data_IF_847830157550
#
_entry.id   IF_847830157550
#
_cell.length_a   1.000
_cell.length_b   1.000
_cell.length_c   1.000
_cell.angle_alpha   90.00
_cell.angle_beta   90.00
_cell.angle_gamma   90.00
#
_symmetry.space_group_name_H-M   'P 1'
#
loop_
_entity.id
_entity.type
_entity.pdbx_description
1 polymer ?
#
# COMPACT_ATOMS: atom_id res chain seq x y z
N UNK A 1 -37.63 20.37 -23.99
CA UNK A 1 -36.98 19.54 -22.72
C UNK A 1 -37.13 17.95 -23.05
N UNK A 2 -35.40 17.91 -23.08
CA UNK A 2 -35.08 16.59 -23.87
C UNK A 2 -35.05 15.98 -22.07
N UNK A 3 -35.44 14.55 -22.08
CA UNK A 3 -36.08 13.52 -21.03
C UNK A 3 -34.56 13.25 -20.66
N UNK A 4 -34.25 12.85 -19.41
CA UNK A 4 -33.29 12.64 -18.55
C UNK A 4 -32.58 11.02 -19.41
N UNK A 5 -31.35 10.93 -19.61
CA UNK A 5 -30.89 9.58 -20.17
C UNK A 5 -31.01 8.70 -19.28
N UNK A 6 -31.93 7.58 -19.20
CA UNK A 6 -31.54 6.14 -18.72
C UNK A 6 -29.40 5.86 -18.86
N UNK A 7 -29.27 5.78 -17.99
CA UNK A 7 -27.95 5.87 -18.04
C UNK A 7 -28.19 3.90 -17.92
N UNK A 8 -27.65 3.15 -18.72
CA UNK A 8 -27.76 1.78 -19.17
C UNK A 8 -27.06 1.07 -17.91
N UNK A 9 -27.50 0.49 -16.71
CA UNK A 9 -26.53 -0.28 -15.57
C UNK A 9 -25.92 -0.96 -16.33
N UNK A 10 -24.20 -0.58 -16.01
CA UNK A 10 -23.10 -1.89 -16.76
C UNK A 10 -23.64 -2.69 -16.11
N UNK A 11 -23.23 -3.92 -16.72
CA UNK A 11 -23.70 -5.15 -15.87
C UNK A 11 -22.39 -5.45 -14.55
N UNK A 12 -22.47 -5.69 -13.43
CA UNK A 12 -21.66 -6.26 -12.66
C UNK A 12 -21.05 -7.13 -13.23
N UNK A 13 -19.84 -7.27 -13.20
CA UNK A 13 -18.95 -8.03 -13.91
C UNK A 13 -18.54 -9.76 -12.95
N UNK A 14 -19.16 -10.54 -13.90
CA UNK A 14 -19.24 -11.77 -12.63
C UNK A 14 -17.80 -12.70 -13.25
N UNK A 15 -17.17 -12.12 -12.18
CA UNK A 15 -15.58 -12.74 -11.62
C UNK A 15 -15.72 -14.62 -11.88
N UNK A 16 -16.51 -15.19 -12.04
CA UNK A 16 -16.19 -16.56 -11.80
C UNK A 16 -16.40 -16.95 -13.04
N UNK A 17 -17.02 -15.95 -14.10
CA UNK A 17 -17.51 -16.59 -15.52
C UNK A 17 -16.10 -16.32 -16.02
N UNK A 18 -15.21 -17.41 -17.39
CA UNK A 18 -14.76 -17.13 -18.57
C UNK A 18 -14.70 -15.90 -19.62
N UNK A 19 -13.42 -15.01 -18.97
CA UNK A 19 -13.65 -13.31 -19.91
C UNK A 19 -11.77 -12.84 -20.14
N UNK A 20 -11.69 -12.06 -20.85
CA UNK A 20 -10.20 -11.40 -20.84
C UNK A 20 -9.95 -10.85 -19.48
N UNK A 21 -8.82 -11.78 -18.83
CA UNK A 21 -8.24 -12.01 -17.58
C UNK A 21 -7.81 -10.47 -17.44
N UNK A 22 -8.60 -10.17 -16.15
CA UNK A 22 -7.98 -8.29 -15.29
C UNK A 22 -7.70 -8.68 -13.97
N UNK A 23 -6.83 -7.83 -13.44
CA UNK A 23 -6.53 -7.47 -12.35
C UNK A 23 -7.71 -6.66 -11.90
N UNK A 24 -8.41 -6.72 -10.44
CA UNK A 24 -8.96 -5.98 -10.01
C UNK A 24 -8.52 -6.26 -8.35
N UNK A 25 -9.74 -4.81 -8.16
CA UNK A 25 -9.24 -5.12 -6.40
C UNK A 25 -10.60 -5.91 -5.69
N UNK A 26 -10.30 -5.87 -4.63
CA UNK A 26 -11.06 -6.37 -3.19
C UNK A 26 -11.40 -4.99 -2.29
N UNK A 27 -13.10 -5.03 -2.52
CA UNK A 27 -13.78 -3.97 -2.09
C UNK A 27 -14.59 -4.16 -0.82
N UNK A 28 -14.16 -4.85 -0.28
CA UNK A 28 -15.52 -5.21 1.11
C UNK A 28 -14.65 -6.18 2.19
N UNK A 29 -14.64 -6.21 3.41
CA UNK A 29 -14.19 -7.23 4.25
C UNK A 29 -14.85 -8.43 4.35
N UNK A 30 -15.91 -8.78 3.61
CA UNK A 30 -16.87 -9.86 3.80
C UNK A 30 -16.02 -10.50 2.26
N UNK A 31 -15.36 -10.13 1.11
CA UNK A 31 -14.47 -10.61 0.12
C UNK A 31 -13.33 -11.10 1.17
N UNK A 32 -12.89 -10.67 1.21
CA UNK A 32 -11.41 -10.84 1.74
C UNK A 32 -11.94 -11.96 2.65
N UNK A 33 -12.36 -12.14 3.84
CA UNK A 33 -12.58 -12.80 4.83
C UNK A 33 -12.85 -14.28 3.99
N UNK A 34 -13.77 -13.94 3.29
CA UNK A 34 -14.30 -15.19 2.11
C UNK A 34 -13.40 -16.07 1.47
N UNK A 35 -12.66 -15.17 1.26
CA UNK A 35 -11.51 -15.84 0.00
C UNK A 35 -11.88 -15.69 -1.39
N UNK A 36 -13.02 -15.48 -1.63
CA UNK A 36 -13.57 -15.21 -2.80
C UNK A 36 -12.76 -14.71 -3.94
N UNK A 37 -11.45 -13.62 -4.00
CA UNK A 37 -10.44 -13.80 -4.79
C UNK A 37 -9.79 -15.13 -5.53
N UNK A 38 -9.88 -15.62 -4.40
CA UNK A 38 -9.38 -17.36 -4.70
C UNK A 38 -10.00 -18.08 -6.05
N UNK A 39 -11.35 -17.82 -5.72
CA UNK A 39 -12.64 -18.50 -6.71
C UNK A 39 -12.30 -17.88 -7.96
N UNK A 40 -12.28 -17.07 -8.23
CA UNK A 40 -12.18 -15.72 -9.72
C UNK A 40 -11.51 -16.83 -10.25
N UNK A 41 -12.26 -17.17 -12.01
CA UNK A 41 -11.27 -17.41 -12.51
C UNK A 41 -10.36 -16.38 -13.32
N UNK A 42 -10.04 -15.33 -13.15
CA UNK A 42 -9.01 -14.71 -13.47
C UNK A 42 -8.00 -14.38 -12.23
N UNK A 43 -8.31 -15.34 -11.52
CA UNK A 43 -6.98 -15.44 -10.12
C UNK A 43 -5.78 -16.36 -10.63
N UNK A 44 -5.65 -17.16 -11.35
CA UNK A 44 -4.54 -17.78 -12.08
C UNK A 44 -3.78 -17.29 -12.60
N UNK A 45 -4.53 -15.90 -13.70
CA UNK A 45 -3.43 -15.08 -14.45
C UNK A 45 -3.13 -13.98 -13.60
N UNK A 46 -3.70 -13.70 -12.47
CA UNK A 46 -2.84 -12.44 -11.43
C UNK A 46 -1.48 -12.82 -10.83
N UNK A 47 -1.22 -14.32 -10.91
CA UNK A 47 0.16 -14.63 -9.99
C UNK A 47 1.27 -14.21 -10.95
N UNK A 48 1.87 -13.44 -10.34
CA UNK A 48 3.24 -13.05 -10.70
C UNK A 48 4.14 -14.31 -11.16
N UNK A 49 5.11 -14.34 -12.34
CA UNK A 49 5.78 -15.34 -12.98
C UNK A 49 7.33 -15.07 -12.67
N UNK A 50 7.60 -13.73 -12.58
CA UNK A 50 9.44 -13.05 -12.13
C UNK A 50 9.46 -13.56 -10.70
N UNK A 51 10.34 -13.97 -10.07
CA UNK A 51 11.04 -14.07 -8.79
C UNK A 51 11.47 -12.51 -8.66
N UNK A 52 11.53 -11.84 -7.31
CA UNK A 52 12.28 -10.83 -7.33
C UNK A 52 14.40 -10.88 -7.31
N UNK A 53 14.43 -10.35 -7.74
CA UNK A 53 16.14 -10.34 -7.88
C UNK A 53 17.32 -9.76 -6.68
N UNK A 54 17.72 -10.05 -5.86
CA UNK A 54 18.00 -9.72 -4.69
C UNK A 54 17.25 -9.12 -3.52
N UNK A 55 18.10 -8.53 -2.81
CA UNK A 55 17.71 -7.86 -1.54
C UNK A 55 17.01 -6.24 -1.24
N UNK A 56 16.53 -5.62 -0.94
CA UNK A 56 16.89 -3.99 -0.48
C UNK A 56 18.25 -3.79 0.44
N UNK A 57 18.51 -2.74 -0.37
CA UNK A 57 19.96 -2.26 0.58
C UNK A 57 19.69 -1.77 2.09
N UNK A 58 20.41 -1.89 2.83
CA UNK A 58 20.28 -1.78 4.51
C UNK A 58 20.91 -0.59 4.78
N UNK A 59 22.21 -0.18 3.60
CA UNK A 59 23.44 0.59 4.36
C UNK A 59 23.40 2.09 3.61
N UNK A 60 22.07 2.73 2.83
CA UNK A 60 21.56 3.73 2.14
C UNK A 60 20.37 3.84 2.03
N UNK A 61 20.38 5.60 1.23
CA UNK A 61 19.00 5.65 1.19
C UNK A 61 18.08 4.61 0.48
N UNK A 62 16.85 4.97 0.44
CA UNK A 62 15.84 4.37 -0.46
C UNK A 62 14.90 5.06 -0.98
N UNK A 63 14.59 4.45 -2.29
CA UNK A 63 13.54 5.30 -2.93
C UNK A 63 12.20 4.44 -2.97
N UNK A 64 11.31 5.02 -2.29
CA UNK A 64 9.75 4.45 -2.27
C UNK A 64 8.72 5.24 -3.33
N UNK A 65 8.37 4.83 -4.12
CA UNK A 65 7.51 5.37 -5.45
C UNK A 65 5.83 4.82 -4.79
N UNK A 66 4.95 6.03 -4.67
CA UNK A 66 3.48 5.52 -4.31
C UNK A 66 2.80 5.90 -5.62
N UNK A 67 2.16 5.16 -6.25
CA UNK A 67 1.80 4.93 -7.79
C UNK A 67 0.25 5.17 -7.93
N UNK A 68 -0.28 6.34 -7.64
CA UNK A 68 -1.94 6.83 -7.71
C UNK A 68 -1.88 7.32 -8.49
N UNK A 69 -2.07 6.54 -10.01
CA UNK A 69 -2.77 7.14 -11.05
C UNK A 69 -3.71 6.78 -11.88
N UNK A 70 -4.95 7.83 -11.19
CA UNK A 70 -5.99 8.11 -11.34
C UNK A 70 -7.08 6.98 -10.85
N UNK A 71 -6.70 6.18 -9.24
CA UNK A 71 -7.43 5.56 -8.98
C UNK A 71 -6.99 4.33 -9.31
N UNK A 72 -5.78 3.60 -10.21
CA UNK A 72 -5.24 2.38 -10.99
C UNK A 72 -6.64 1.74 -11.57
N UNK A 73 -5.96 0.54 -11.79
CA UNK A 73 -6.94 -0.72 -12.21
C UNK A 73 -7.05 -0.03 -14.00
N UNK A 74 -6.75 1.11 -14.45
CA UNK A 74 -6.99 1.98 -15.81
C UNK A 74 -6.65 0.82 -16.95
N UNK A 75 -5.92 1.08 -17.83
CA UNK A 75 -5.03 0.16 -18.86
C UNK A 75 -4.33 -1.24 -18.73
N UNK A 76 -3.80 -0.89 -16.93
CA UNK A 76 -2.79 -2.11 -16.31
C UNK A 76 -3.48 -2.68 -15.67
N UNK A 77 -4.73 -2.65 -15.50
CA UNK A 77 -5.46 -3.81 -15.12
C UNK A 77 -5.49 -5.12 -16.17
N UNK A 78 -5.26 -5.18 -17.33
CA UNK A 78 -5.08 -5.80 -18.72
C UNK A 78 -3.74 -6.56 -18.19
N UNK A 79 -3.56 -8.38 -17.90
CA UNK A 79 -2.89 -8.77 -17.25
C UNK A 79 -1.82 -9.22 -18.17
N UNK A 80 -2.08 -8.64 -19.38
CA UNK A 80 -1.32 -8.94 -20.80
C UNK A 80 -1.10 -7.73 -21.33
N UNK A 81 -1.27 -6.45 -20.97
CA UNK A 81 -0.92 -5.28 -21.93
C UNK A 81 -2.63 -4.96 -22.24
N UNK A 82 -2.41 -3.97 -22.60
CA UNK A 82 -3.55 -3.59 -23.49
C UNK A 82 -3.17 -2.74 -24.96
N UNK A 83 -4.10 -2.27 -25.71
CA UNK A 83 -3.94 -1.87 -26.98
C UNK A 83 -3.13 -0.34 -27.29
N UNK A 84 -3.45 0.37 -25.83
CA UNK A 84 -3.13 1.93 -25.87
C UNK A 84 -1.50 1.84 -25.63
N UNK A 85 -1.04 2.35 -26.72
CA UNK A 85 -0.02 2.77 -27.10
C UNK A 85 0.70 4.01 -25.88
N UNK A 86 -0.35 5.06 -25.52
CA UNK A 86 -0.21 6.03 -24.67
C UNK A 86 -0.54 5.91 -22.77
N UNK A 87 -0.47 4.40 -22.66
CA UNK A 87 -0.55 3.81 -21.45
C UNK A 87 0.67 4.29 -20.42
N UNK A 88 0.46 4.53 -19.34
CA UNK A 88 1.37 4.56 -18.54
C UNK A 88 2.73 3.81 -18.31
N UNK A 89 3.52 4.07 -18.44
CA UNK A 89 4.93 3.24 -18.35
C UNK A 89 6.16 3.84 -17.66
N UNK A 90 6.94 2.57 -16.96
CA UNK A 90 7.81 3.27 -16.12
C UNK A 90 9.36 2.94 -16.66
N UNK A 91 10.03 3.73 -16.71
CA UNK A 91 11.64 3.40 -17.63
C UNK A 91 12.57 3.18 -16.40
N UNK A 92 12.53 4.44 -15.42
CA UNK A 92 13.79 4.47 -14.44
C UNK A 92 13.56 3.67 -13.21
N UNK A 93 13.06 2.20 -13.13
CA UNK A 93 13.31 1.14 -12.45
C UNK A 93 14.06 0.93 -11.70
N UNK A 94 15.43 1.65 -12.21
CA UNK A 94 17.05 1.61 -11.14
C UNK A 94 16.95 2.45 -10.54
N UNK A 95 16.20 3.67 -10.75
CA UNK A 95 16.08 4.93 -9.24
C UNK A 95 15.09 4.43 -8.49
N UNK A 96 14.42 3.06 -8.54
CA UNK A 96 13.30 3.10 -6.89
C UNK A 96 13.97 1.48 -6.17
N UNK A 97 13.76 1.29 -4.96
CA UNK A 97 13.64 0.50 -4.27
C UNK A 97 12.35 -0.04 -3.82
N UNK A 98 11.43 0.93 -3.72
CA UNK A 98 9.90 0.03 -3.53
C UNK A 98 9.06 0.80 -4.44
N UNK A 99 7.97 0.26 -5.38
CA UNK A 99 7.16 0.51 -5.60
C UNK A 99 5.90 0.42 -5.19
N UNK A 100 4.98 1.09 -4.61
CA UNK A 100 3.13 0.73 -4.14
C UNK A 100 3.04 0.85 -5.14
N UNK A 101 1.74 -0.12 -5.52
CA UNK A 101 0.73 -0.14 -6.49
C UNK A 101 -0.70 0.45 -5.54
N UNK A 102 -1.25 2.00 -5.53
CA UNK A 102 -2.12 2.72 -5.02
C UNK A 102 -3.38 2.82 -5.30
N UNK A 103 -4.68 2.42 -4.78
CA UNK A 103 -5.81 3.04 -5.15
C UNK A 103 -6.83 3.32 -3.85
N UNK A 104 -7.73 3.76 -3.47
CA UNK A 104 -8.62 3.84 -3.02
C UNK A 104 -9.63 2.67 -2.51
N UNK A 105 -9.18 1.45 -3.05
CA UNK A 105 -10.21 0.42 -3.11
C UNK A 105 -9.38 -0.12 -1.38
N UNK A 106 -10.44 -1.07 -0.46
CA UNK A 106 -10.21 -1.38 0.63
C UNK A 106 -8.91 -2.16 0.24
N UNK A 107 -8.83 -3.29 -0.62
CA UNK A 107 -7.18 -4.06 -0.69
C UNK A 107 -6.97 -3.74 -2.43
N UNK A 108 -5.83 -3.25 -2.36
CA UNK A 108 -5.07 -3.17 -3.47
C UNK A 108 -4.02 -4.10 -3.97
N UNK A 109 -4.02 -4.89 -4.93
CA UNK A 109 -3.66 -5.62 -5.57
C UNK A 109 -2.96 -5.09 -6.42
N UNK A 110 -1.46 -5.08 -6.71
CA UNK A 110 -0.37 -4.77 -7.77
C UNK A 110 -0.88 -5.89 -8.79
N UNK A 111 -0.96 -5.49 -10.10
CA UNK A 111 -1.99 -6.34 -11.71
C UNK A 111 0.20 -6.89 -11.87
N UNK A 112 0.23 -8.16 -12.19
CA UNK A 112 1.26 -9.07 -12.42
C UNK A 112 2.28 -8.25 -13.69
N UNK A 113 1.53 -7.61 -14.47
CA UNK A 113 2.10 -6.65 -15.19
C UNK A 113 3.37 -5.96 -14.63
N UNK A 114 3.33 -5.28 -13.25
CA UNK A 114 3.99 -4.20 -12.43
C UNK A 114 4.54 -4.99 -11.94
N UNK A 115 4.47 -6.17 -11.02
CA UNK A 115 5.03 -7.19 -10.44
C UNK A 115 6.23 -7.95 -11.17
N UNK A 116 6.21 -8.24 -12.20
CA UNK A 116 6.90 -8.54 -13.17
C UNK A 116 7.86 -8.07 -13.64
N UNK A 117 7.33 -7.09 -13.47
CA UNK A 117 8.63 -6.09 -14.49
C UNK A 117 9.62 -5.14 -13.65
N UNK A 118 8.94 -4.59 -12.35
CA UNK A 118 9.91 -4.21 -10.63
C UNK A 118 10.55 -5.43 -10.91
N UNK A 119 10.48 -6.80 -10.25
CA UNK A 119 11.20 -8.04 -9.85
C UNK A 119 12.32 -7.99 -11.00
N UNK A 120 12.28 -7.76 -12.22
CA UNK A 120 12.77 -8.48 -12.73
C UNK A 120 14.43 -6.94 -13.11
N UNK A 121 13.75 -5.88 -12.19
CA UNK A 121 15.05 -5.06 -11.93
C UNK A 121 15.43 -4.65 -10.29
N UNK A 122 14.67 -5.61 -10.00
CA UNK A 122 14.93 -5.60 -8.55
C UNK A 122 14.50 -4.96 -7.34
N UNK A 123 13.32 -4.48 -8.11
CA UNK A 123 12.41 -3.62 -7.33
C UNK A 123 10.99 -4.24 -6.47
N UNK A 124 11.13 -4.00 -4.92
CA UNK A 124 9.85 -4.26 -4.58
C UNK A 124 8.44 -4.08 -4.89
N UNK A 125 7.47 -4.90 -4.88
CA UNK A 125 6.46 -4.37 -5.08
C UNK A 125 5.38 -4.59 -4.26
N UNK A 126 4.38 -3.49 -3.74
CA UNK A 126 3.77 -3.80 -2.23
C UNK A 126 2.64 -3.40 -3.11
N UNK A 127 1.33 -3.70 -2.57
CA UNK A 127 0.09 -3.55 -2.29
C UNK A 127 -0.70 -2.58 -1.52
N UNK A 128 -1.58 -2.16 -1.40
CA UNK A 128 -2.34 -0.95 -0.12
C UNK A 128 -3.54 -1.80 0.32
N UNK A 129 -3.42 -1.68 1.72
CA UNK A 129 -4.89 -1.80 2.66
C UNK A 129 -4.93 -0.35 3.02
N UNK A 130 -6.15 -0.06 2.63
CA UNK A 130 -6.71 1.20 2.92
C UNK A 130 -7.89 1.11 2.91
N UNK A 131 -8.05 2.82 4.65
CA UNK A 131 -9.36 2.48 5.04
C UNK A 131 -10.02 3.82 5.08
N UNK A 132 -10.75 4.58 4.94
CA UNK A 132 -10.98 6.38 4.92
C UNK A 132 -12.36 6.55 5.09
N UNK A 133 -12.42 7.81 5.57
CA UNK A 133 -13.66 8.30 5.74
C UNK A 133 -14.20 7.88 6.82
N UNK A 134 -16.26 8.25 6.91
CA UNK A 134 -16.63 6.94 7.85
C UNK A 134 -16.99 5.59 7.14
N UNK A 135 -17.19 4.66 5.98
CA UNK A 135 -16.82 3.67 5.65
C UNK A 135 -15.49 3.12 6.20
N UNK A 136 -14.42 3.36 6.33
CA UNK A 136 -13.27 3.03 6.67
C UNK A 136 -13.08 2.88 8.33
N UNK A 137 -14.01 3.96 9.18
CA UNK A 137 -14.26 3.72 10.26
C UNK A 137 -15.53 2.55 10.66
N UNK A 138 -15.98 2.36 10.26
CA UNK A 138 -16.91 0.99 10.11
C UNK A 138 -16.39 -0.33 9.55
N UNK A 139 -15.22 -0.28 8.58
CA UNK A 139 -14.28 -1.33 8.31
C UNK A 139 -13.49 -1.66 9.35
N UNK A 140 -12.59 -0.60 10.38
CA UNK A 140 -12.23 -0.78 11.38
C UNK A 140 -12.90 -1.38 12.68
N UNK A 141 -13.78 -0.95 12.55
CA UNK A 141 -14.57 -1.03 13.93
C UNK A 141 -14.69 -2.68 14.13
N UNK A 142 -15.74 -3.54 12.81
CA UNK A 142 -15.26 -4.76 12.09
C UNK A 142 -14.07 -5.39 12.42
N UNK A 143 -12.95 -5.40 11.38
CA UNK A 143 -12.10 -5.89 11.70
C UNK A 143 -11.23 -5.74 13.21
N UNK A 144 -11.20 -4.71 13.92
CA UNK A 144 -10.44 -4.68 14.82
C UNK A 144 -11.62 -5.02 16.02
N UNK A 145 -12.77 -5.81 16.09
CA UNK A 145 -13.76 -5.74 17.11
C UNK A 145 -12.88 -6.71 18.25
N UNK A 146 -12.19 -7.49 17.77
CA UNK A 146 -11.34 -8.64 18.66
C UNK A 146 -9.97 -8.93 18.52
N UNK A 147 -8.93 -9.45 19.11
CA UNK A 147 -7.85 -10.25 18.44
C UNK A 147 -7.11 -10.64 17.19
N UNK A 148 -8.32 -12.14 17.74
CA UNK A 148 -8.97 -12.86 16.54
C UNK A 148 -8.84 -11.87 14.86
N UNK A 149 -10.31 -11.46 15.33
CA UNK A 149 -10.56 -10.52 13.70
C UNK A 149 -9.27 -10.24 13.40
N UNK A 150 -9.20 -8.98 14.13
CA UNK A 150 -7.39 -8.40 13.44
C UNK A 150 -6.32 -9.67 12.87
N UNK A 151 -6.10 -10.63 13.54
CA UNK A 151 -4.95 -11.31 12.95
C UNK A 151 -5.29 -12.62 11.75
N UNK A 152 -6.64 -12.55 11.59
CA UNK A 152 -7.57 -13.42 10.77
C UNK A 152 -7.44 -12.21 9.38
N UNK A 153 -7.82 -11.23 9.28
CA UNK A 153 -7.64 -10.63 8.26
C UNK A 153 -6.00 -10.08 7.99
N UNK A 154 -5.27 -9.71 8.81
CA UNK A 154 -3.76 -9.97 8.61
C UNK A 154 -3.20 -11.22 7.88
N UNK A 155 -3.78 -12.19 7.92
CA UNK A 155 -3.46 -13.79 7.69
C UNK A 155 -3.83 -13.69 6.17
N UNK A 156 -5.50 -13.22 5.62
CA UNK A 156 -5.59 -13.17 4.57
C UNK A 156 -4.96 -12.06 3.71
N UNK A 157 -4.12 -10.94 4.12
CA UNK A 157 -3.36 -10.12 3.17
C UNK A 157 -1.88 -10.48 2.80
N UNK A 158 -1.58 -11.50 3.95
CA UNK A 158 -0.22 -12.39 4.00
C UNK A 158 -0.33 -13.28 2.90
N UNK A 159 -1.49 -14.01 2.75
CA UNK A 159 -2.23 -14.94 1.95
C UNK A 159 -2.31 -14.67 0.84
N UNK A 160 -2.50 -12.95 0.29
CA UNK A 160 -2.55 -12.52 -1.48
C UNK A 160 -1.25 -11.99 -1.49
N UNK A 161 -0.28 -11.61 -0.81
CA UNK A 161 0.81 -11.34 -1.36
C UNK A 161 1.64 -12.27 -1.53
N UNK A 162 2.07 -13.83 -0.88
CA UNK A 162 2.40 -14.71 -0.89
C UNK A 162 1.70 -15.45 -2.54
N UNK A 163 0.29 -15.71 -2.55
CA UNK A 163 -0.14 -16.54 -3.68
C UNK A 163 0.11 -16.40 -4.61
N UNK A 164 0.08 -14.52 -5.04
CA UNK A 164 0.32 -13.60 -6.38
C UNK A 164 1.71 -13.16 -6.30
N UNK A 165 2.37 -13.29 -5.37
CA UNK A 165 3.79 -13.16 -6.11
C UNK A 165 4.23 -11.76 -5.84
N UNK A 166 3.52 -10.93 -4.82
CA UNK A 166 4.21 -9.83 -4.28
C UNK A 166 4.50 -9.36 -3.56
N UNK A 167 5.39 -8.37 -3.10
CA UNK A 167 6.57 -8.35 -1.59
C UNK A 167 5.75 -8.14 -0.43
N UNK A 168 4.57 -7.43 -0.18
CA UNK A 168 3.97 -6.72 1.22
C UNK A 168 2.79 -5.49 0.71
N UNK A 169 2.91 -5.02 1.60
CA UNK A 169 1.62 -4.14 2.18
C UNK A 169 1.99 -2.42 2.95
N UNK A 170 1.61 -1.24 2.05
CA UNK A 170 1.51 -0.34 2.20
C UNK A 170 0.22 -0.43 3.36
N UNK A 171 0.44 0.06 4.13
CA UNK A 171 -1.11 -0.09 5.71
C UNK A 171 -1.10 1.69 5.80
N UNK A 172 -2.63 2.18 5.16
CA UNK A 172 -2.73 3.18 5.08
C UNK A 172 -4.71 3.51 5.81
N UNK A 173 -4.35 4.12 7.22
CA UNK A 173 -5.80 4.23 7.75
C UNK A 173 -5.81 5.38 8.17
N UNK A 174 -7.12 6.19 6.88
CA UNK A 174 -7.10 7.36 6.93
C UNK A 174 -8.75 7.52 7.55
N UNK A 175 -8.99 7.03 8.77
CA UNK A 175 -10.10 7.27 9.42
C UNK A 175 -9.45 7.39 10.86
N UNK A 176 -10.53 7.88 11.61
CA UNK A 176 -10.24 8.04 13.19
C UNK A 176 -10.62 6.59 13.59
N UNK A 177 -9.77 5.67 14.56
CA UNK A 177 -10.17 5.00 15.36
C UNK A 177 -10.18 5.14 16.76
N UNK A 178 -11.25 4.16 17.34
CA UNK A 178 -11.54 3.89 18.88
C UNK A 178 -10.57 3.86 19.84
N UNK A 179 -9.94 4.49 20.77
CA UNK A 179 -8.75 4.23 21.21
C UNK A 179 -8.75 2.85 21.83
N UNK A 180 -9.94 2.67 22.24
CA UNK A 180 -10.33 0.56 23.17
C UNK A 180 -9.20 -0.03 21.62
N UNK A 181 -9.74 -0.14 20.81
CA UNK A 181 -9.09 -0.48 19.54
C UNK A 181 -7.86 -0.85 18.89
N UNK A 182 -7.02 0.34 19.39
CA UNK A 182 -5.50 0.11 19.50
C UNK A 182 -4.72 -0.72 19.21
N UNK A 183 -4.56 -1.47 20.81
CA UNK A 183 -4.35 -2.16 20.89
C UNK A 183 -4.74 -3.81 19.41
N UNK A 184 -5.78 -3.65 18.72
CA UNK A 184 -6.12 -4.64 18.03
C UNK A 184 -5.55 -4.37 16.37
N UNK A 185 -5.64 -3.19 16.41
CA UNK A 185 -4.88 -2.41 15.21
C UNK A 185 -2.79 -2.62 15.50
N UNK A 186 -2.49 -2.85 16.09
CA UNK A 186 -0.82 -2.90 16.92
C UNK A 186 -0.78 -4.53 16.44
N UNK A 187 -1.75 -5.37 17.08
CA UNK A 187 -1.84 -6.53 16.47
C UNK A 187 -1.87 -6.88 15.13
N UNK A 188 -3.11 -6.12 14.53
CA UNK A 188 -3.46 -6.04 13.26
C UNK A 188 -1.67 -5.90 12.19
N UNK A 189 -1.34 -4.96 12.55
CA UNK A 189 0.24 -4.80 12.04
C UNK A 189 1.71 -5.83 12.50
N UNK A 190 1.25 -5.83 13.71
CA UNK A 190 2.34 -7.05 13.88
C UNK A 190 2.49 -7.85 13.31
N UNK A 191 1.03 -8.77 13.78
CA UNK A 191 1.01 -9.99 13.05
C UNK A 191 1.49 -10.06 11.75
N UNK A 192 0.30 -9.12 10.83
CA UNK A 192 0.32 -9.10 9.54
C UNK A 192 2.22 -9.09 8.81
N UNK A 193 3.24 -8.38 9.65
CA UNK A 193 4.48 -8.37 9.87
C UNK A 193 5.04 -9.63 9.82
N UNK A 194 4.84 -10.55 10.82
CA UNK A 194 5.62 -11.74 11.46
C UNK A 194 5.10 -12.71 10.35
N UNK A 195 3.78 -13.08 9.73
CA UNK A 195 3.01 -13.97 8.97
C UNK A 195 3.82 -13.91 7.51
N UNK A 196 4.16 -12.44 7.31
CA UNK A 196 4.77 -12.12 6.01
C UNK A 196 6.41 -12.76 5.56
N UNK A 197 6.64 -12.29 6.72
CA UNK A 197 8.13 -12.74 7.08
C UNK A 197 8.08 -14.60 6.78
N UNK A 198 7.37 -14.89 7.64
CA UNK A 198 7.38 -16.45 7.31
C UNK A 198 6.98 -17.17 5.72
N UNK A 199 6.00 -16.68 5.32
CA UNK A 199 5.50 -17.14 4.20
C UNK A 199 6.34 -16.49 2.74
N UNK A 200 6.99 -15.17 3.21
CA UNK A 200 7.71 -14.63 2.26
C UNK A 200 9.02 -13.88 2.80
N UNK A 201 9.82 -14.40 2.48
CA UNK A 201 11.19 -13.90 3.29
C UNK A 201 11.69 -12.41 2.57
N UNK A 202 11.72 -11.55 3.24
CA UNK A 202 12.03 -10.33 2.61
C UNK A 202 11.15 -9.32 2.55
N UNK A 203 9.62 -10.12 2.58
CA UNK A 203 8.44 -8.73 2.23
C UNK A 203 8.60 -7.58 3.00
N UNK A 204 8.23 -6.41 2.77
CA UNK A 204 8.08 -5.58 3.56
C UNK A 204 6.32 -5.28 4.25
N UNK A 205 6.15 -5.01 5.49
CA UNK A 205 5.11 -3.87 5.85
C UNK A 205 5.73 -2.55 6.09
N UNK A 206 4.43 -1.76 5.14
CA UNK A 206 4.98 0.18 5.42
C UNK A 206 3.54 0.33 6.17
N UNK A 207 3.78 1.14 7.09
CA UNK A 207 2.88 1.96 7.65
C UNK A 207 2.83 3.60 7.16
N UNK A 208 1.50 3.91 6.60
CA UNK A 208 1.72 5.69 6.60
C UNK A 208 1.40 6.51 7.61
N UNK A 209 2.06 7.35 7.89
CA UNK A 209 2.08 8.64 9.23
C UNK A 209 0.52 9.30 9.02
N UNK A 210 -0.54 8.11 9.51
CA UNK A 210 -2.18 8.57 9.60
C UNK A 210 -2.59 8.40 10.88
N UNK A 211 -2.95 7.19 11.52
CA UNK A 211 -3.72 7.61 13.17
C UNK A 211 -2.61 7.37 14.34
N UNK A 212 -2.36 7.96 15.43
CA UNK A 212 -1.98 8.20 16.27
C UNK A 212 -1.98 6.59 17.33
N UNK A 213 -1.44 6.39 17.88
CA UNK A 213 -1.86 5.84 19.15
C UNK A 213 -2.72 5.74 19.89
N UNK A 214 -2.95 6.86 19.53
CA UNK A 214 -4.31 7.44 20.47
C UNK A 214 -5.93 7.33 19.42
N UNK A 215 -5.63 6.62 18.56
CA UNK A 215 -6.32 6.62 17.30
C UNK A 215 -6.85 7.86 16.81
N UNK A 216 -6.40 8.77 16.98
CA UNK A 216 -6.52 10.53 16.01
C UNK A 216 -6.13 10.27 14.85
N UNK A 217 -6.49 10.33 13.89
CA UNK A 217 -6.44 10.54 12.38
C UNK A 217 -5.30 12.46 12.23
N UNK A 218 -4.28 12.09 12.61
CA UNK A 218 -3.41 13.40 12.35
C UNK A 218 -1.84 12.79 11.95
N UNK A 219 -1.40 12.93 10.66
CA UNK A 219 -0.34 12.97 10.20
C UNK A 219 0.80 13.98 11.39
N UNK A 220 1.93 13.50 11.19
CA UNK A 220 2.48 14.10 12.49
C UNK A 220 3.96 14.83 11.47
N UNK A 221 4.10 13.64 10.21
CA UNK A 221 5.05 14.45 9.23
C UNK A 221 6.69 14.13 9.70
N UNK A 222 6.42 13.69 10.48
CA UNK A 222 8.04 12.93 11.48
C UNK A 222 7.60 11.87 11.96
N UNK A 223 8.65 10.94 12.24
CA UNK A 223 8.79 9.55 13.38
C UNK A 223 9.15 10.03 14.58
N UNK A 224 8.09 9.87 15.36
CA UNK A 224 7.80 10.84 17.14
C UNK A 224 7.06 9.28 17.76
N UNK A 225 7.12 9.67 19.06
CA UNK A 225 6.56 9.23 20.33
C UNK A 225 4.98 8.62 19.78
N UNK A 226 4.06 9.56 18.89
CA UNK A 226 2.84 9.14 18.55
C UNK A 226 2.36 7.91 17.29
N UNK A 227 3.67 8.19 16.79
CA UNK A 227 3.65 6.80 15.56
C UNK A 227 4.66 6.03 15.32
N UNK A 228 5.62 6.33 16.34
CA UNK A 228 6.91 5.15 16.44
C UNK A 228 6.17 3.83 16.71
N UNK A 229 5.10 3.29 18.16
CA UNK A 229 5.06 1.87 18.20
C UNK A 229 4.43 1.49 16.80
N UNK A 230 3.79 1.79 16.13
CA UNK A 230 3.30 1.28 14.61
C UNK A 230 4.73 0.94 13.56
N UNK A 231 5.97 1.66 13.48
CA UNK A 231 6.98 1.81 13.14
C UNK A 231 8.31 0.54 13.51
N UNK A 232 7.84 0.51 14.70
CA UNK A 232 8.54 -0.61 15.47
C UNK A 232 7.40 -1.71 15.62
N UNK A 233 7.04 -2.26 14.69
CA UNK A 233 5.95 -3.25 14.39
C UNK A 233 5.90 -3.38 13.15
N UNK A 234 6.76 -3.05 12.31
CA UNK A 234 6.77 -3.05 10.95
C UNK A 234 7.89 -2.75 10.49
N UNK A 235 7.99 -3.21 9.22
CA UNK A 235 9.15 -2.79 8.05
C UNK A 235 9.86 -1.45 7.78
N UNK A 236 8.92 -0.54 8.12
CA UNK A 236 9.25 1.27 7.38
C UNK A 236 7.68 1.62 7.86
N UNK A 237 8.17 3.33 7.31
CA UNK A 237 7.14 4.01 7.44
C UNK A 237 7.24 5.02 6.73
N UNK A 238 6.09 5.27 5.85
CA UNK A 238 6.26 6.64 5.16
C UNK A 238 5.39 7.91 5.65
N UNK A 239 5.71 8.77 5.98
CA UNK A 239 5.90 10.04 6.07
C UNK A 239 4.98 10.69 5.31
N UNK A 240 3.70 11.93 6.09
CA UNK A 240 3.10 12.57 5.47
C UNK A 240 3.98 13.57 4.68
N UNK A 241 3.51 14.54 3.49
CA UNK A 241 3.95 15.27 2.63
C UNK A 241 4.45 16.73 3.22
N UNK A 242 3.80 17.10 4.47
CA UNK A 242 3.86 18.37 4.88
C UNK A 242 4.65 18.79 5.94
N UNK A 243 5.93 18.05 5.54
CA UNK A 243 6.91 17.89 6.84
C UNK A 243 8.18 19.33 6.79
N UNK A 244 9.13 19.63 7.69
CA UNK A 244 9.87 20.75 7.07
C UNK A 244 10.85 20.33 7.37
N UNK A 245 12.11 21.18 7.21
CA UNK A 245 13.29 21.21 7.20
C UNK A 245 14.31 20.52 8.15
N UNK A 246 13.48 20.62 9.37
CA UNK A 246 14.29 19.50 10.78
C UNK A 246 13.23 18.54 10.73
N UNK A 247 12.60 17.94 10.26
CA UNK A 247 11.92 17.23 10.13
C UNK A 247 12.36 15.76 10.22
N UNK A 248 13.08 15.31 8.77
CA UNK A 248 14.02 13.91 8.18
C UNK A 248 15.07 13.47 9.51
N UNK A 249 15.72 15.02 9.97
CA UNK A 249 17.05 14.85 10.70
C UNK A 249 16.06 14.27 12.16
N UNK A 250 14.95 14.80 12.49
CA UNK A 250 14.14 14.61 14.07
C UNK A 250 14.26 12.91 13.63
N UNK A 251 13.83 12.58 12.33
CA UNK A 251 12.78 11.42 13.03
C UNK A 251 14.52 10.23 12.17
N UNK A 252 15.27 11.06 11.74
CA UNK A 252 16.62 9.73 11.78
C UNK A 252 17.18 9.69 13.28
N UNK A 253 17.06 10.49 13.90
CA UNK A 253 17.48 10.49 15.29
C UNK A 253 16.54 9.79 16.32
N UNK A 254 15.01 9.42 15.97
CA UNK A 254 14.04 8.70 16.79
C UNK A 254 14.21 7.07 16.11
N UNK A 255 14.64 6.88 14.85
CA UNK A 255 14.47 5.76 14.59
C UNK A 255 16.22 5.38 14.60
N UNK A 256 17.18 5.83 14.78
CA UNK A 256 18.27 5.41 14.77
C UNK A 256 19.27 4.93 13.86
N UNK A 257 18.90 3.22 13.97
CA UNK A 257 19.92 2.48 12.86
C UNK A 257 18.92 2.25 11.46
N UNK A 258 17.62 2.15 11.75
CA UNK A 258 16.63 2.18 10.88
C UNK A 258 16.26 3.44 10.27
N UNK A 259 17.15 4.91 10.54
CA UNK A 259 16.73 6.14 9.39
C UNK A 259 16.59 5.44 8.53
N UNK A 260 17.06 4.56 7.63
CA UNK A 260 16.17 4.30 6.37
C UNK A 260 15.28 3.52 6.30
N UNK A 261 14.49 3.55 6.78
CA UNK A 261 13.48 2.80 7.07
C UNK A 261 11.89 3.89 6.87
N UNK A 262 12.67 4.76 7.32
CA UNK A 262 11.84 6.31 7.52
C UNK A 262 11.33 6.69 5.64
N UNK A 263 10.46 7.09 5.41
CA UNK A 263 10.21 7.62 4.06
C UNK A 263 9.66 8.74 3.96
N UNK A 264 10.50 9.88 3.32
CA UNK A 264 9.63 11.52 3.84
C UNK A 264 8.82 11.35 2.42
N UNK A 265 7.95 11.70 2.67
CA UNK A 265 6.18 11.93 1.34
C UNK A 265 6.96 13.36 0.86
N UNK A 266 6.56 13.00 -0.89
CA UNK A 266 6.59 13.80 -1.81
C UNK A 266 5.72 14.34 -2.22
N UNK A 267 4.51 14.88 -1.75
CA UNK A 267 3.32 15.03 -2.86
C UNK A 267 3.58 15.55 -4.35
N UNK A 268 3.52 14.97 -5.32
CA UNK A 268 4.05 15.19 -6.80
C UNK A 268 3.09 15.66 -7.33
N UNK A 269 1.70 15.54 -7.03
CA UNK A 269 0.58 16.49 -7.19
C UNK A 269 0.84 17.60 -7.22
N UNK A 270 1.54 18.17 -6.01
CA UNK A 270 2.38 19.57 -5.81
C UNK A 270 1.20 19.92 -4.84
N UNK A 271 0.70 19.63 -4.13
CA UNK A 271 0.12 20.05 -2.67
C UNK A 271 0.66 19.90 -1.58
N UNK A 272 0.38 21.04 -1.17
CA UNK A 272 1.05 21.54 0.19
C UNK A 272 2.34 20.98 0.40
N UNK A 273 3.27 20.81 -0.08
CA UNK A 273 4.57 19.65 0.28
C UNK A 273 5.63 20.91 0.22
N UNK A 274 6.60 20.46 1.52
CA UNK A 274 7.67 21.37 1.50
C UNK A 274 8.63 21.43 0.20
N UNK A 275 8.95 22.99 0.11
CA UNK A 275 9.84 23.14 -1.22
C UNK A 275 8.24 23.03 -2.41
N UNK A 276 7.12 23.27 -2.41
CA UNK A 276 6.46 23.01 -3.33
C UNK A 276 6.19 21.98 -4.00
N UNK A 277 7.00 20.93 -4.03
CA UNK A 277 6.92 19.76 -4.61
C UNK A 277 7.70 19.52 -5.67
N UNK A 278 8.91 20.50 -5.87
CA UNK A 278 9.55 20.85 -7.13
C UNK A 278 11.52 20.29 -6.71
N UNK A 279 12.14 20.39 -7.29
CA UNK A 279 13.25 19.78 -7.35
C UNK A 279 14.39 20.32 -6.61
N UNK A 280 13.74 21.53 -5.86
CA UNK A 280 14.73 22.45 -5.11
C UNK A 280 14.85 21.48 -3.56
N UNK A 281 13.76 20.39 -3.36
CA UNK A 281 13.68 19.67 -2.26
C UNK A 281 14.75 18.41 -2.43
N UNK A 282 16.42 18.90 -2.03
CA UNK A 282 17.16 18.12 -2.04
C UNK A 282 17.64 17.72 -0.56
N UNK A 283 17.58 16.27 -0.50
CA UNK A 283 17.99 15.75 0.92
C UNK A 283 20.03 16.04 1.32
N UNK A 284 20.59 16.49 0.71
CA UNK A 284 21.86 16.73 0.94
C UNK A 284 22.58 17.26 1.88
N UNK A 285 21.22 18.07 2.94
CA UNK A 285 22.09 18.91 3.76
C UNK A 285 21.10 18.47 5.10
N UNK A 286 20.37 16.78 5.27
CA UNK A 286 19.78 16.83 6.21
C UNK A 286 20.02 15.39 6.67
N UNK A 287 20.85 14.83 6.31
CA UNK A 287 21.56 13.33 6.13
C UNK A 287 23.04 13.44 7.12
#
# INVERSE_FOLDING_TARGET
MPKPNDAEAVPLLDLSKPSSPISFPIKSLQDLKSRSYFDSFHFQFNRSTVPLRGDLPNNRPRVLVCHDMKGGYVDDKWVQGCENDAGFAIWHWYLMDVFVYFSHSLVTIPPPCWTNTAHRHGVKVLGTFITEWDEGKATCNEMLATKESAQMYAERLAELATSLGFDGWLINIENKIDEEQIPNLMEFVSHLTKVLHLSTPGSLVIWYDSVTVHGHLKWQDHLNEKNKPFFDLCDGIFMNYTWKESYPKLSAEVAGDRKYDVYMGIDVFGRGSFGGGQWTVCFQKLL
#
